data_IF_293055755707
#
_entry.id   IF_293055755707
#
_cell.length_a   1.000
_cell.length_b   1.000
_cell.length_c   1.000
_cell.angle_alpha   90.00
_cell.angle_beta   90.00
_cell.angle_gamma   90.00
#
_symmetry.space_group_name_H-M   'P 1'
#
loop_
_entity.id
_entity.type
_entity.pdbx_description
1 polymer ?
#
# COMPACT_ATOMS: atom_id res chain seq x y z
N UNK A 1 27.48 7.22 18.92
CA UNK A 1 25.66 7.42 19.19
C UNK A 1 25.43 6.41 17.90
N UNK A 2 24.87 5.07 18.24
CA UNK A 2 24.32 3.95 17.72
C UNK A 2 22.90 4.70 17.29
N UNK A 3 22.97 5.06 15.90
CA UNK A 3 22.12 4.89 15.19
C UNK A 3 21.24 4.10 14.99
N UNK A 4 20.31 3.83 15.97
CA UNK A 4 19.34 2.63 16.30
C UNK A 4 18.16 2.85 15.13
N UNK A 5 18.62 2.08 14.08
CA UNK A 5 17.82 1.84 12.63
C UNK A 5 16.20 1.74 13.02
N UNK A 6 15.16 1.99 12.67
CA UNK A 6 13.74 1.77 13.09
C UNK A 6 13.38 0.65 12.84
N UNK A 7 12.90 -0.56 13.52
CA UNK A 7 12.78 -1.87 13.41
C UNK A 7 12.10 -2.03 11.54
N UNK A 8 11.40 -1.58 11.60
CA UNK A 8 10.75 -1.41 10.03
C UNK A 8 12.19 -1.27 8.75
N UNK A 9 12.57 0.12 8.69
CA UNK A 9 13.61 0.35 7.86
C UNK A 9 14.92 -0.65 8.15
N UNK A 10 15.19 -1.56 9.46
CA UNK A 10 16.37 -2.25 9.57
C UNK A 10 15.99 -3.61 8.93
N UNK A 11 14.20 -4.47 9.11
CA UNK A 11 14.31 -4.95 8.12
C UNK A 11 14.33 -4.56 6.67
N UNK A 12 13.74 -3.73 6.23
CA UNK A 12 13.75 -3.79 4.91
C UNK A 12 14.89 -3.47 4.32
N UNK A 13 16.05 -3.04 4.75
CA UNK A 13 17.43 -3.33 4.39
C UNK A 13 17.86 -4.87 4.78
N UNK A 14 17.63 -6.09 4.80
CA UNK A 14 17.63 -7.10 4.85
C UNK A 14 18.26 -7.63 6.44
N UNK A 15 18.00 -7.07 7.42
CA UNK A 15 18.09 -7.52 8.76
C UNK A 15 17.02 -7.90 9.24
N UNK A 16 17.46 -9.29 10.09
CA UNK A 16 16.43 -10.13 10.48
C UNK A 16 16.22 -9.39 11.82
N UNK A 17 14.90 -8.89 12.14
CA UNK A 17 14.84 -8.74 13.36
C UNK A 17 13.58 -9.04 14.21
N UNK A 18 13.54 -9.27 15.52
CA UNK A 18 12.80 -10.37 16.77
C UNK A 18 12.80 -9.86 17.46
N UNK A 19 10.93 -9.34 18.21
CA UNK A 19 10.02 -9.90 17.42
C UNK A 19 10.31 -9.28 16.21
N UNK A 20 9.00 -9.85 15.12
CA UNK A 20 9.14 -9.23 13.64
C UNK A 20 8.36 -8.20 13.85
N UNK A 21 8.95 -6.68 13.51
CA UNK A 21 7.92 -5.39 13.68
C UNK A 21 6.73 -5.88 12.91
N UNK A 22 5.84 -5.12 13.37
CA UNK A 22 4.41 -4.83 13.06
C UNK A 22 3.59 -3.21 12.33
N UNK A 23 2.92 -3.57 11.75
CA UNK A 23 1.66 -2.55 11.21
C UNK A 23 0.83 -3.20 10.37
N UNK A 24 -0.42 -2.56 10.33
CA UNK A 24 -1.21 -3.25 9.53
C UNK A 24 -1.87 -2.64 8.70
N UNK A 25 -2.51 -3.46 7.77
CA UNK A 25 -3.06 -2.50 6.10
C UNK A 25 -4.32 -1.69 6.92
N UNK A 26 -4.37 -0.52 6.34
CA UNK A 26 -5.55 -0.13 6.84
C UNK A 26 -5.89 0.23 8.28
N UNK A 27 -5.08 0.23 8.91
CA UNK A 27 -4.57 0.56 10.64
C UNK A 27 -5.46 1.60 11.14
N UNK A 28 -5.13 2.91 10.06
CA UNK A 28 -6.34 3.54 10.34
C UNK A 28 -7.91 3.71 9.66
N UNK A 29 -8.70 3.16 10.12
CA UNK A 29 -9.86 2.84 9.47
C UNK A 29 -11.35 2.48 10.48
N UNK A 30 -12.64 2.24 9.78
CA UNK A 30 -13.87 2.37 10.03
C UNK A 30 -13.56 0.96 11.61
N UNK A 31 -12.80 0.34 11.90
CA UNK A 31 -12.87 -0.27 13.00
C UNK A 31 -12.19 0.30 14.94
N UNK A 32 -11.80 1.09 14.23
CA UNK A 32 -11.55 2.39 15.95
C UNK A 32 -12.54 3.54 15.57
N UNK A 33 -13.40 3.90 16.57
CA UNK A 33 -14.21 4.92 17.03
C UNK A 33 -13.70 6.10 16.86
N UNK A 34 -12.60 6.44 17.24
CA UNK A 34 -11.62 7.72 17.15
C UNK A 34 -11.47 8.00 15.66
N UNK A 35 -11.22 6.86 14.31
CA UNK A 35 -10.98 7.18 13.43
C UNK A 35 -12.64 7.86 12.75
N UNK A 36 -13.82 6.75 13.12
CA UNK A 36 -15.15 7.43 13.01
C UNK A 36 -15.47 8.83 13.32
N UNK A 37 -15.19 9.07 14.43
CA UNK A 37 -15.02 10.46 14.90
C UNK A 37 -15.14 11.84 14.10
N UNK A 38 -13.45 11.86 13.71
CA UNK A 38 -12.95 12.46 12.78
C UNK A 38 -13.63 12.08 11.55
N UNK A 39 -13.81 11.31 10.74
CA UNK A 39 -13.96 11.38 9.29
C UNK A 39 -15.46 11.53 9.49
N UNK A 40 -16.40 11.64 10.46
CA UNK A 40 -17.81 12.05 10.43
C UNK A 40 -17.75 13.78 10.09
N UNK A 41 -16.84 14.34 11.48
CA UNK A 41 -16.41 15.60 11.25
C UNK A 41 -15.31 16.34 9.82
N UNK A 42 -15.40 15.50 9.28
CA UNK A 42 -14.50 15.93 7.75
C UNK A 42 -15.65 15.91 6.52
N UNK A 43 -17.19 15.19 7.26
CA UNK A 43 -17.80 15.57 6.20
C UNK A 43 -17.62 14.79 4.75
N UNK A 44 -16.59 13.62 4.61
CA UNK A 44 -16.31 12.53 4.14
C UNK A 44 -15.51 12.21 3.93
N UNK A 45 -14.96 11.11 3.10
CA UNK A 45 -13.87 10.33 2.59
C UNK A 45 -12.26 11.38 1.72
N UNK A 46 -12.70 11.58 1.01
CA UNK A 46 -11.85 12.73 -0.06
C UNK A 46 -11.12 13.84 0.88
N UNK A 47 -12.75 14.36 1.69
CA UNK A 47 -12.56 15.73 1.96
C UNK A 47 -11.52 15.52 3.18
N UNK A 48 -11.33 14.13 4.24
CA UNK A 48 -10.33 13.98 4.71
C UNK A 48 -9.22 13.62 4.17
N UNK A 49 -9.22 12.99 3.16
CA UNK A 49 -7.50 12.79 2.38
C UNK A 49 -7.27 13.79 2.43
N UNK A 50 -7.67 14.85 1.83
CA UNK A 50 -7.24 16.62 1.75
C UNK A 50 -7.19 17.67 2.70
N UNK A 51 -8.11 17.12 3.92
CA UNK A 51 -7.33 17.67 5.48
C UNK A 51 -6.26 17.36 6.14
N UNK A 52 -5.24 18.14 5.60
CA UNK A 52 -3.81 17.72 6.59
C UNK A 52 -3.90 17.46 8.41
N UNK A 53 -4.65 18.51 9.09
CA UNK A 53 -4.79 17.86 10.17
C UNK A 53 -5.39 16.63 10.83
N UNK A 54 -6.26 16.37 10.47
CA UNK A 54 -7.87 15.12 10.41
C UNK A 54 -6.64 13.83 9.73
N UNK A 55 -6.16 13.67 8.68
CA UNK A 55 -5.13 12.75 7.73
C UNK A 55 -4.13 12.79 9.01
N UNK A 56 -3.57 13.64 9.56
CA UNK A 56 -2.48 13.61 10.23
C UNK A 56 -2.85 12.70 11.25
N UNK A 57 -4.17 13.17 12.37
CA UNK A 57 -4.82 12.92 13.22
C UNK A 57 -5.08 11.30 13.14
N UNK A 58 -5.50 11.01 12.68
CA UNK A 58 -6.39 9.42 11.47
C UNK A 58 -4.91 8.70 11.22
N UNK A 59 -3.93 9.12 10.95
CA UNK A 59 -3.16 8.00 10.58
C UNK A 59 -1.99 7.93 12.13
N UNK A 60 -2.13 8.80 12.91
CA UNK A 60 -1.44 8.57 14.08
C UNK A 60 -2.12 7.81 15.53
N UNK A 61 -3.34 7.63 15.70
CA UNK A 61 -4.11 6.98 16.45
C UNK A 61 -4.03 5.64 16.83
N UNK A 62 -3.69 4.89 15.28
CA UNK A 62 -3.29 3.63 15.81
C UNK A 62 -2.09 3.04 16.39
N UNK A 63 -0.68 4.03 16.10
CA UNK A 63 -0.10 3.91 16.98
C UNK A 63 0.06 4.70 18.25
N UNK A 64 -0.69 5.37 18.56
CA UNK A 64 -1.12 6.22 20.15
C UNK A 64 -1.70 4.71 20.72
N UNK A 65 -2.50 4.04 20.01
CA UNK A 65 -3.43 3.20 20.59
C UNK A 65 -2.69 1.50 20.96
N UNK A 66 -2.04 1.25 19.87
CA UNK A 66 -1.32 -0.11 19.80
C UNK A 66 -0.22 0.20 19.81
N UNK A 67 0.63 0.82 19.69
CA UNK A 67 2.37 0.80 19.52
C UNK A 67 2.82 0.18 18.32
N UNK A 68 2.07 0.32 17.01
CA UNK A 68 2.72 0.25 15.45
C UNK A 68 4.05 0.54 15.69
N UNK A 69 4.45 -0.07 14.85
CA UNK A 69 6.81 -0.03 14.12
C UNK A 69 6.10 0.93 12.98
N UNK A 70 5.41 0.58 12.74
CA UNK A 70 5.09 2.06 10.89
C UNK A 70 3.54 2.76 11.19
N UNK A 71 4.14 3.79 11.08
CA UNK A 71 2.63 4.80 10.20
C UNK A 71 2.60 4.50 9.53
N UNK A 72 1.46 4.41 8.61
CA UNK A 72 1.49 4.18 6.85
C UNK A 72 0.52 5.87 6.62
N UNK A 73 0.45 6.43 5.72
CA UNK A 73 0.05 8.05 5.04
C UNK A 73 -1.14 7.19 4.92
N UNK A 74 -2.64 8.30 5.93
CA UNK A 74 -4.06 8.14 5.45
C UNK A 74 -3.98 8.71 4.23
N UNK A 75 -4.13 8.29 2.81
CA UNK A 75 -4.87 8.61 1.78
C UNK A 75 -5.28 7.40 0.94
N UNK A 76 -6.18 8.15 -0.67
CA UNK A 76 -6.90 7.23 -1.53
C UNK A 76 -5.55 6.69 -2.28
N UNK A 77 -5.47 5.54 -3.21
CA UNK A 77 -5.05 5.24 -4.37
C UNK A 77 -5.51 6.21 -5.26
N UNK A 78 -6.34 6.83 -5.50
CA UNK A 78 -7.29 7.49 -6.45
C UNK A 78 -7.26 9.22 -6.58
N UNK A 79 -6.15 9.20 -5.48
CA UNK A 79 -5.90 10.88 -5.90
C UNK A 79 -4.86 11.04 -6.65
N UNK A 80 -4.04 10.81 -7.11
CA UNK A 80 -3.40 10.40 -8.55
C UNK A 80 -4.97 11.14 -9.50
N UNK A 81 -5.42 9.47 -9.82
CA UNK A 81 -6.56 10.88 -11.10
C UNK A 81 -7.12 11.74 -10.84
N UNK A 82 -7.69 11.93 -9.51
CA UNK A 82 -8.36 13.24 -9.08
C UNK A 82 -6.99 14.36 -9.35
N UNK A 83 -6.35 14.00 -9.21
CA UNK A 83 -4.76 15.39 -9.35
C UNK A 83 -4.93 15.26 -11.07
N UNK A 84 -4.66 14.67 -11.46
CA UNK A 84 -4.89 14.39 -13.11
C UNK A 84 -6.07 15.00 -13.62
N UNK A 85 -7.05 15.08 -13.26
CA UNK A 85 -8.13 16.01 -13.48
C UNK A 85 -9.33 15.26 -13.80
N UNK A 86 -9.38 14.24 -13.61
CA UNK A 86 -10.54 12.73 -13.60
C UNK A 86 -11.41 13.22 -12.22
N UNK A 87 -12.57 13.15 -12.68
CA UNK A 87 -13.73 12.85 -11.74
C UNK A 87 -13.94 11.75 -11.04
N UNK A 88 -13.41 12.27 -9.35
CA UNK A 88 -13.34 11.09 -8.20
C UNK A 88 -14.68 11.21 -7.00
N UNK A 89 -15.45 10.61 -7.00
CA UNK A 89 -16.11 10.81 -6.20
C UNK A 89 -16.52 9.59 -5.10
N UNK A 90 -16.66 9.50 -4.10
CA UNK A 90 -17.05 8.24 -3.18
C UNK A 90 -18.61 7.99 -2.39
N UNK A 91 -19.41 7.05 -2.68
CA UNK A 91 -20.63 6.94 -2.28
C UNK A 91 -20.82 6.15 -1.39
N UNK A 92 -21.53 6.68 -0.68
CA UNK A 92 -21.56 5.69 0.68
C UNK A 92 -21.92 4.38 0.70
N UNK A 93 -21.04 3.24 0.77
CA UNK A 93 -22.04 1.62 0.37
C UNK A 93 -21.17 1.10 -0.74
N UNK A 94 -20.73 2.14 -2.22
CA UNK A 94 -20.60 1.63 -3.17
C UNK A 94 -19.24 1.72 -3.87
N UNK A 95 -18.65 2.41 -2.92
CA UNK A 95 -17.24 2.94 -2.92
C UNK A 95 -16.52 3.98 -4.39
N UNK A 96 -15.86 4.24 -4.72
CA UNK A 96 -15.42 4.98 -5.52
C UNK A 96 -16.36 4.76 -7.22
N UNK A 97 -16.63 6.24 -7.51
CA UNK A 97 -16.91 6.44 -8.50
C UNK A 97 -16.14 7.23 -9.54
N UNK A 98 -15.48 6.75 -10.47
CA UNK A 98 -15.29 7.54 -11.33
C UNK A 98 -15.78 8.20 -13.22
N UNK A 99 -15.81 9.24 -14.07
CA UNK A 99 -15.82 8.95 -14.91
C UNK A 99 -15.11 8.16 -16.18
N UNK A 100 -15.21 7.25 -16.85
CA UNK A 100 -14.55 6.36 -16.91
C UNK A 100 -13.28 6.92 -18.45
N UNK A 101 -12.42 6.13 -18.07
CA UNK A 101 -11.31 6.50 -19.70
C UNK A 101 -11.81 5.13 -20.51
N UNK A 102 -11.97 4.86 -21.73
CA UNK A 102 -11.67 4.06 -22.77
C UNK A 102 -11.28 3.87 -23.95
N UNK A 103 -10.45 5.12 -23.90
CA UNK A 103 -9.41 5.21 -24.93
C UNK A 103 -8.47 6.38 -25.23
N UNK A 104 -7.79 5.96 -25.86
CA UNK A 104 -6.08 7.21 -26.05
C UNK A 104 -6.96 8.60 -26.09
N UNK A 105 -8.09 9.12 -27.02
CA UNK A 105 -8.59 10.19 -27.15
C UNK A 105 -9.12 10.98 -25.47
N UNK A 106 -9.40 10.42 -24.53
CA UNK A 106 -10.24 10.21 -23.83
C UNK A 106 -8.83 10.67 -22.50
N UNK A 107 -7.46 10.20 -22.89
CA UNK A 107 -6.30 10.75 -21.90
C UNK A 107 -6.26 11.94 -22.08
N UNK A 108 -6.56 13.15 -23.24
CA UNK A 108 -6.05 13.98 -23.49
C UNK A 108 -6.91 15.15 -22.62
N UNK A 109 -7.28 14.27 -21.90
CA UNK A 109 -8.52 15.24 -20.73
C UNK A 109 -7.42 15.30 -19.48
N UNK A 110 -6.14 14.47 -19.50
CA UNK A 110 -5.84 14.48 -18.01
C UNK A 110 -4.32 15.43 -18.73
N UNK A 111 -4.16 15.51 -17.30
CA UNK A 111 -3.32 16.97 -16.67
C UNK A 111 -2.02 16.91 -15.90
N UNK A 112 -0.68 16.45 -16.37
CA UNK A 112 -0.05 16.80 -14.82
C UNK A 112 0.06 18.30 -14.56
N UNK A 113 -0.27 19.04 -15.01
CA UNK A 113 0.24 20.86 -14.68
C UNK A 113 -0.05 21.07 -13.42
N UNK A 114 -1.06 20.79 -13.24
CA UNK A 114 -2.38 21.11 -11.30
C UNK A 114 -1.62 20.08 -10.10
N UNK A 115 -0.82 18.76 -10.72
CA UNK A 115 -0.50 17.87 -9.89
C UNK A 115 0.27 17.93 -8.39
N UNK A 116 1.12 18.48 -8.18
CA UNK A 116 1.31 19.17 -6.81
C UNK A 116 0.68 19.93 -6.39
N UNK A 117 -0.43 20.81 -6.73
CA UNK A 117 -0.87 22.15 -5.88
C UNK A 117 -2.04 21.38 -5.63
N UNK A 118 -2.94 20.02 -6.51
CA UNK A 118 -3.80 19.45 -6.04
C UNK A 118 -3.51 18.67 -4.93
N UNK A 119 -2.16 17.97 -4.70
CA UNK A 119 -1.73 16.67 -3.78
C UNK A 119 -0.44 17.57 -2.67
N UNK A 120 -0.75 18.88 -3.07
CA UNK A 120 -0.32 19.67 -1.72
C UNK A 120 -0.19 19.63 -0.40
N UNK A 121 -2.04 19.51 -0.16
CA UNK A 121 -2.34 19.18 1.60
C UNK A 121 -2.11 17.52 2.25
N UNK A 122 -1.94 16.67 0.77
CA UNK A 122 -1.62 15.34 1.46
C UNK A 122 -0.04 15.28 1.50
N UNK A 123 0.67 16.00 0.81
CA UNK A 123 1.92 16.50 1.30
C UNK A 123 2.29 17.10 2.67
N UNK A 124 1.78 18.32 2.95
CA UNK A 124 1.59 18.38 4.41
C UNK A 124 0.98 17.26 5.14
N UNK A 125 0.53 17.01 5.43
CA UNK A 125 -0.71 15.46 6.25
C UNK A 125 1.05 14.45 6.02
N UNK A 126 1.89 14.41 5.17
CA UNK A 126 3.30 13.27 5.34
C UNK A 126 3.71 14.44 6.38
N UNK A 127 4.54 15.55 6.41
CA UNK A 127 5.17 16.57 7.14
C UNK A 127 4.83 16.70 8.77
N UNK A 128 3.36 16.41 8.91
CA UNK A 128 2.70 16.58 10.39
C UNK A 128 2.89 15.07 10.87
N UNK A 129 2.94 14.27 10.21
CA UNK A 129 2.52 12.73 10.59
C UNK A 129 4.43 12.54 11.04
N UNK A 130 5.26 13.21 9.96
CA UNK A 130 6.83 12.68 10.71
C UNK A 130 6.73 13.49 11.60
N UNK A 131 6.46 14.84 12.10
CA UNK A 131 6.81 15.27 13.18
C UNK A 131 6.24 15.13 14.49
N UNK A 132 5.15 14.27 14.08
CA UNK A 132 4.33 13.60 15.51
C UNK A 132 4.12 12.58 15.95
N UNK A 133 5.48 11.22 14.96
CA UNK A 133 6.05 9.64 14.87
C UNK A 133 6.31 9.42 16.49
N UNK A 134 5.90 8.37 16.96
CA UNK A 134 6.64 7.90 18.24
C UNK A 134 8.08 7.65 18.26
N UNK A 135 8.72 7.80 18.80
CA UNK A 135 10.33 7.02 18.70
C UNK A 135 10.28 5.77 18.54
N UNK A 136 11.47 5.27 17.05
CA UNK A 136 11.11 3.86 16.70
C UNK A 136 10.30 3.73 15.51
N UNK A 137 9.31 4.34 15.55
CA UNK A 137 8.13 4.50 14.34
C UNK A 137 8.73 5.22 13.11
N UNK A 138 8.51 4.01 11.95
CA UNK A 138 8.47 4.15 10.61
C UNK A 138 7.24 5.43 9.89
N UNK A 139 7.28 6.24 9.07
CA UNK A 139 6.82 6.55 8.05
C UNK A 139 6.65 6.03 6.74
N UNK A 140 5.78 5.22 6.54
CA UNK A 140 5.32 4.92 5.42
C UNK A 140 4.58 5.82 4.50
N UNK A 141 5.23 5.80 3.04
CA UNK A 141 4.26 6.55 2.29
C UNK A 141 3.74 5.86 1.50
N UNK A 142 2.78 5.76 0.46
CA UNK A 142 2.63 5.10 -1.12
C UNK A 142 1.74 4.97 -1.93
N UNK A 143 1.59 4.69 -2.85
CA UNK A 143 0.60 5.12 -4.03
C UNK A 143 -0.27 3.77 -4.42
N UNK A 144 -1.17 3.84 -5.61
CA UNK A 144 -1.82 2.42 -6.32
C UNK A 144 -0.52 2.37 -7.59
N UNK A 145 -0.57 1.39 -7.56
CA UNK A 145 0.63 0.80 -8.69
C UNK A 145 -0.38 1.35 -9.99
N UNK A 146 0.21 1.29 -11.51
CA UNK A 146 -0.27 1.42 -12.07
C UNK A 146 -1.47 1.06 -12.55
N UNK A 147 -1.44 -0.20 -12.38
CA UNK A 147 -2.14 -1.46 -13.09
C UNK A 147 -3.54 -1.01 -12.20
N UNK A 148 -3.40 -1.44 -11.03
CA UNK A 148 -4.52 -0.74 -10.45
C UNK A 148 -5.48 0.12 -10.28
N UNK A 149 -4.70 1.56 -10.53
CA UNK A 149 -5.07 2.65 -10.76
C UNK A 149 -5.83 2.89 -11.85
N UNK A 150 -5.03 2.36 -13.45
CA UNK A 150 -6.03 2.13 -14.53
C UNK A 150 -7.03 1.60 -14.30
N UNK A 151 -7.33 0.00 -13.51
CA UNK A 151 -8.78 -0.47 -13.72
C UNK A 151 -9.61 0.54 -13.38
N UNK A 152 -9.43 1.48 -12.43
CA UNK A 152 -10.65 1.81 -11.88
C UNK A 152 -10.74 3.21 -12.54
N UNK A 153 -9.41 3.74 -13.02
CA UNK A 153 -10.28 4.66 -14.37
C UNK A 153 -10.42 4.20 -15.42
N UNK A 154 -10.32 3.19 -16.05
CA UNK A 154 -11.20 2.37 -16.78
C UNK A 154 -12.73 2.02 -16.90
N UNK A 155 -12.67 0.99 -15.58
CA UNK A 155 -14.01 0.83 -15.38
C UNK A 155 -14.78 1.48 -14.97
N UNK A 156 -14.51 2.93 -14.11
CA UNK A 156 -15.25 3.55 -13.57
C UNK A 156 -15.77 3.35 -12.30
N UNK A 157 -14.90 2.15 -11.42
CA UNK A 157 -15.64 1.90 -10.46
C UNK A 157 -15.30 0.09 -10.19
N UNK A 158 -15.73 -0.26 -8.89
CA UNK A 158 -14.85 -1.24 -8.82
C UNK A 158 -15.54 -2.65 -9.66
N UNK A 159 -14.78 -3.45 -9.80
CA UNK A 159 -15.36 -4.95 -10.83
C UNK A 159 -14.37 -5.70 -10.23
N UNK A 160 -15.26 -7.09 -10.86
CA UNK A 160 -14.84 -8.17 -10.67
C UNK A 160 -13.53 -8.94 -11.60
N UNK A 161 -14.46 -8.70 -12.84
CA UNK A 161 -13.37 -9.41 -13.70
C UNK A 161 -12.65 -8.18 -15.00
N UNK A 162 -12.53 -7.04 -14.31
CA UNK A 162 -11.91 -5.71 -15.22
C UNK A 162 -12.25 -5.97 -16.92
N UNK A 163 -13.87 -6.62 -17.50
CA UNK A 163 -13.23 -6.29 -18.79
C UNK A 163 -12.94 -5.41 -19.93
N UNK A 164 -13.51 -4.07 -19.46
CA UNK A 164 -12.80 -2.70 -20.02
C UNK A 164 -11.52 -2.45 -20.06
N UNK A 165 -10.69 -2.48 -18.75
CA UNK A 165 -9.13 -2.61 -18.49
C UNK A 165 -8.22 -3.79 -19.51
N UNK A 166 -9.21 -4.94 -18.96
CA UNK A 166 -8.23 -6.08 -19.41
C UNK A 166 -8.79 -6.02 -21.09
N UNK A 167 -9.52 -5.91 -21.71
CA UNK A 167 -9.75 -5.59 -23.04
C UNK A 167 -9.42 -4.48 -23.90
N UNK A 168 -9.15 -3.21 -23.15
CA UNK A 168 -8.28 -2.10 -24.06
C UNK A 168 -6.58 -2.92 -23.42
N UNK A 169 -6.37 -3.36 -22.70
CA UNK A 169 -5.19 -3.37 -22.22
C UNK A 169 -4.52 -5.00 -22.92
N UNK A 170 -5.10 -5.99 -23.37
CA UNK A 170 -4.93 -6.97 -24.33
C UNK A 170 -5.37 -6.59 -25.80
N UNK A 171 -6.02 -5.96 -26.39
CA UNK A 171 -6.75 -5.47 -27.57
C UNK A 171 -5.56 -4.24 -28.40
N UNK A 172 -5.59 -3.30 -27.39
CA UNK A 172 -4.53 -2.21 -27.61
C UNK A 172 -3.71 -2.18 -26.92
N UNK A 173 -2.85 -2.94 -26.48
CA UNK A 173 -1.72 -3.06 -25.68
C UNK A 173 -0.82 -1.71 -26.10
N UNK A 174 -0.73 -0.83 -26.60
CA UNK A 174 -0.21 0.33 -26.94
C UNK A 174 -0.45 1.68 -26.89
N UNK A 175 -1.84 1.51 -26.98
CA UNK A 175 -2.58 2.82 -26.53
C UNK A 175 -2.56 2.20 -24.71
N UNK A 176 -3.39 0.92 -24.71
CA UNK A 176 -3.05 1.31 -22.53
C UNK A 176 -1.92 1.72 -22.58
N UNK A 177 -1.07 1.45 -22.82
CA UNK A 177 0.50 1.92 -22.33
C UNK A 177 0.83 3.20 -22.17
N UNK A 178 0.13 3.97 -22.97
CA UNK A 178 -0.18 5.88 -22.90
C UNK A 178 -0.32 5.92 -21.36
N UNK A 179 -1.50 4.90 -21.41
CA UNK A 179 -2.36 5.60 -19.85
C UNK A 179 -1.05 5.11 -18.34
N UNK A 180 -0.91 4.08 -18.43
CA UNK A 180 0.16 3.13 -18.18
C UNK A 180 1.65 4.00 -17.61
N UNK A 181 2.07 4.70 -18.57
CA UNK A 181 3.38 5.68 -18.84
C UNK A 181 2.92 7.35 -17.97
N UNK A 182 1.84 7.32 -18.50
CA UNK A 182 1.33 8.74 -17.36
C UNK A 182 1.10 8.48 -16.27
N UNK A 183 0.69 7.08 -15.58
CA UNK A 183 0.38 6.68 -14.02
C UNK A 183 1.92 6.61 -13.39
N UNK A 184 3.03 5.93 -14.37
CA UNK A 184 4.25 5.86 -13.69
C UNK A 184 4.73 6.93 -13.50
N UNK A 185 4.39 7.79 -14.31
CA UNK A 185 5.09 9.43 -14.75
C UNK A 185 4.77 10.27 -13.25
N UNK A 186 3.23 10.33 -12.73
CA UNK A 186 2.21 10.87 -11.73
C UNK A 186 2.76 10.07 -10.41
N UNK A 187 2.28 8.76 -10.68
CA UNK A 187 2.79 7.99 -8.91
C UNK A 187 4.19 8.52 -8.96
N UNK A 188 6.03 8.35 -9.62
CA UNK A 188 6.67 8.47 -9.42
C UNK A 188 6.99 10.30 -8.82
N UNK A 189 6.16 11.22 -9.35
CA UNK A 189 6.57 12.25 -9.25
C UNK A 189 5.37 12.53 -7.76
N UNK A 190 4.72 12.13 -7.08
CA UNK A 190 3.69 11.99 -6.32
C UNK A 190 4.78 11.31 -4.98
N UNK A 191 5.19 10.08 -4.81
CA UNK A 191 6.03 9.61 -4.01
C UNK A 191 7.48 10.26 -3.82
N UNK A 192 8.04 11.07 -4.66
CA UNK A 192 9.24 11.77 -4.54
C UNK A 192 8.95 12.66 -3.76
N UNK A 193 7.87 13.32 -3.56
CA UNK A 193 6.83 14.78 -2.76
C UNK A 193 7.12 14.09 -1.76
N UNK A 194 6.05 13.05 -1.31
CA UNK A 194 6.17 12.12 -0.30
C UNK A 194 7.40 11.95 0.41
N UNK A 195 8.70 11.21 0.02
CA UNK A 195 10.21 11.01 0.42
C UNK A 195 10.81 12.38 1.28
N UNK A 196 10.17 13.46 0.25
CA UNK A 196 10.95 14.74 0.55
C UNK A 196 10.31 15.62 1.92
N UNK A 197 8.88 15.20 1.87
CA UNK A 197 7.71 15.23 2.89
C UNK A 197 8.20 14.47 4.47
N UNK A 198 8.77 13.77 4.03
CA UNK A 198 9.50 12.79 5.71
C UNK A 198 8.81 11.38 5.50
N UNK A 199 8.35 11.07 4.19
CA UNK A 199 8.35 9.49 4.24
C UNK A 199 9.87 9.04 3.99
N UNK A 200 9.83 7.54 5.23
CA UNK A 200 11.07 7.05 4.97
C UNK A 200 11.29 5.50 4.33
N UNK A 201 9.93 5.18 3.81
CA UNK A 201 9.42 3.80 3.10
C UNK A 201 8.43 4.16 2.14
N UNK A 202 8.32 3.60 0.90
CA UNK A 202 7.75 3.42 0.25
C UNK A 202 6.37 2.34 -0.33
N UNK A 203 5.33 2.37 -0.63
CA UNK A 203 4.72 1.21 -0.59
C UNK A 203 4.22 1.23 -1.93
N UNK A 204 3.79 0.26 -3.16
CA UNK A 204 2.93 0.58 -4.26
C UNK A 204 2.07 -0.73 -3.64
N UNK A 205 0.53 -0.43 -4.03
CA UNK A 205 -0.39 -1.29 -3.77
C UNK A 205 -0.96 -1.63 -5.61
N UNK A 206 -0.87 -3.10 -5.50
CA UNK A 206 -1.25 -3.43 -6.54
C UNK A 206 -2.15 -4.73 -6.55
N UNK A 207 -3.83 -4.46 -6.12
CA UNK A 207 -4.65 -4.81 -5.37
C UNK A 207 -5.04 -5.77 -6.51
N UNK A 208 -5.12 -5.19 -8.00
CA UNK A 208 -6.05 -6.19 -8.67
C UNK A 208 -5.21 -7.33 -9.79
N UNK A 209 -3.65 -7.18 -9.71
CA UNK A 209 -2.53 -7.65 -10.19
C UNK A 209 -2.79 -9.54 -10.58
N UNK A 210 -3.52 -10.15 -9.82
CA UNK A 210 -3.68 -11.57 -9.95
C UNK A 210 -4.54 -11.64 -10.65
N UNK A 211 -5.09 -10.65 -11.60
CA UNK A 211 -6.23 -10.94 -12.63
C UNK A 211 -5.71 -11.23 -13.97
N UNK A 212 -4.20 -10.51 -13.80
CA UNK A 212 -3.20 -10.83 -15.11
C UNK A 212 -2.63 -12.15 -15.15
N UNK A 213 -2.70 -12.31 -17.01
CA UNK A 213 -1.75 -13.29 -16.98
C UNK A 213 -0.85 -12.96 -17.38
N UNK A 214 0.23 -14.03 -17.09
CA UNK A 214 1.71 -13.85 -16.85
C UNK A 214 2.41 -12.58 -17.87
N UNK A 215 2.11 -12.61 -19.13
CA UNK A 215 2.65 -11.01 -19.84
C UNK A 215 1.86 -10.23 -19.72
N UNK A 216 0.84 -10.24 -19.01
CA UNK A 216 0.05 -8.92 -18.94
C UNK A 216 0.77 -8.19 -17.64
N UNK A 217 0.75 -9.13 -17.11
CA UNK A 217 1.25 -8.78 -15.58
C UNK A 217 2.80 -8.14 -15.81
N UNK A 218 3.79 -8.71 -16.29
CA UNK A 218 5.22 -8.63 -16.67
C UNK A 218 5.06 -6.85 -17.09
N UNK A 219 3.95 -6.69 -17.98
CA UNK A 219 3.90 -5.48 -18.67
C UNK A 219 3.47 -4.49 -18.15
N UNK A 220 2.12 -4.75 -17.30
CA UNK A 220 1.50 -3.22 -17.06
C UNK A 220 1.36 -3.62 -15.37
N UNK A 221 2.09 -4.57 -14.66
CA UNK A 221 2.33 -4.64 -13.08
C UNK A 221 3.62 -4.53 -12.84
N UNK A 222 3.98 -5.64 -12.75
CA UNK A 222 5.32 -5.72 -12.77
C UNK A 222 6.58 -4.41 -12.91
N UNK A 223 6.61 -4.21 -14.88
CA UNK A 223 7.49 -3.53 -15.18
C UNK A 223 7.21 -1.90 -14.72
N UNK A 224 6.12 -1.21 -14.82
CA UNK A 224 5.96 -0.17 -14.27
C UNK A 224 6.32 0.02 -12.65
N UNK A 225 5.71 -0.95 -11.96
CA UNK A 225 6.78 -0.80 -10.20
C UNK A 225 7.72 -0.72 -10.45
N UNK A 226 8.66 -1.53 -11.04
CA UNK A 226 10.23 -1.77 -10.87
C UNK A 226 10.65 -0.19 -11.39
N UNK A 227 9.92 0.65 -12.35
CA UNK A 227 10.17 1.78 -12.94
C UNK A 227 10.11 2.52 -11.91
N UNK A 228 9.05 3.03 -11.59
CA UNK A 228 8.87 4.09 -10.02
C UNK A 228 9.99 3.42 -9.21
N UNK A 229 10.05 2.23 -8.71
CA UNK A 229 10.96 1.96 -7.75
C UNK A 229 12.45 2.72 -8.34
N UNK A 230 12.68 2.33 -9.48
CA UNK A 230 14.34 2.95 -9.88
C UNK A 230 14.33 4.22 -10.22
N UNK A 231 13.53 4.79 -10.72
CA UNK A 231 13.14 6.19 -10.64
C UNK A 231 13.25 7.13 -9.34
N UNK A 232 12.67 6.71 -8.31
CA UNK A 232 12.75 6.89 -6.50
C UNK A 232 14.19 6.61 -6.38
N UNK A 233 14.86 5.69 -6.44
CA UNK A 233 15.90 5.24 -5.91
C UNK A 233 17.21 6.15 -6.72
N UNK A 234 17.05 6.66 -7.87
CA UNK A 234 18.05 7.28 -8.21
C UNK A 234 18.01 8.35 -7.88
N UNK A 235 16.50 9.21 -7.27
CA UNK A 235 17.04 10.67 -6.57
C UNK A 235 17.05 10.26 -5.27
N UNK A 236 16.80 9.18 -4.42
CA UNK A 236 16.50 8.59 -3.31
C UNK A 236 17.14 7.35 -2.78
N UNK A 237 18.48 7.21 -3.08
CA UNK A 237 19.16 5.60 -3.25
C UNK A 237 18.65 4.75 -1.97
N UNK A 238 18.74 5.50 -0.67
CA UNK A 238 18.18 4.58 0.81
C UNK A 238 16.74 4.15 0.95
N UNK A 239 16.02 4.77 0.06
CA UNK A 239 14.59 4.72 0.52
C UNK A 239 14.10 3.08 -0.14
N UNK A 240 13.37 2.57 0.94
CA UNK A 240 13.04 1.41 0.77
C UNK A 240 11.56 1.15 -0.15
N UNK A 241 11.72 0.43 -0.63
CA UNK A 241 10.66 0.54 -1.91
C UNK A 241 9.76 -1.27 -1.71
N UNK A 242 8.58 -1.21 -1.12
CA UNK A 242 7.68 -2.38 -1.25
C UNK A 242 6.96 -2.29 -2.12
N UNK A 243 6.94 -3.86 -2.95
CA UNK A 243 5.53 -3.76 -3.81
C UNK A 243 4.92 -5.01 -3.35
N UNK A 244 3.29 -4.48 -3.72
CA UNK A 244 2.50 -5.40 -3.35
C UNK A 244 1.23 -5.97 -4.06
N UNK A 245 1.83 -7.08 -5.03
CA UNK A 245 0.80 -7.24 -6.38
C UNK A 245 -0.09 -8.67 -5.89
N UNK A 246 -1.20 -8.00 -4.96
CA UNK A 246 -1.98 -9.00 -4.47
C UNK A 246 -2.45 -10.04 -5.76
N UNK A 247 -2.51 -11.25 -5.24
CA UNK A 247 -2.74 -12.57 -5.99
C UNK A 247 -2.02 -12.95 -7.17
N UNK A 248 -0.85 -12.61 -6.87
CA UNK A 248 0.31 -13.14 -7.86
C UNK A 248 1.26 -13.90 -6.96
N UNK A 249 1.40 -14.64 -6.48
CA UNK A 249 1.92 -15.13 -5.85
C UNK A 249 3.07 -15.84 -6.22
N UNK A 250 2.46 -16.47 -7.88
CA UNK A 250 3.33 -17.40 -8.55
C UNK A 250 4.56 -16.48 -9.51
N UNK A 251 4.40 -15.32 -9.55
CA UNK A 251 4.99 -14.25 -10.08
C UNK A 251 5.62 -13.26 -9.27
N UNK A 252 5.62 -13.47 -7.94
CA UNK A 252 6.43 -12.77 -6.69
C UNK A 252 8.14 -13.13 -6.76
N UNK A 253 8.67 -14.56 -6.60
CA UNK A 253 10.10 -14.75 -7.12
C UNK A 253 11.00 -13.81 -8.10
N UNK A 254 10.46 -13.17 -8.97
CA UNK A 254 10.42 -12.47 -9.97
C UNK A 254 11.01 -11.16 -9.58
N UNK A 255 9.84 -10.77 -9.25
CA UNK A 255 9.65 -9.24 -8.54
C UNK A 255 10.59 -9.05 -7.42
N UNK A 256 10.65 -10.10 -6.50
CA UNK A 256 11.70 -10.49 -5.33
C UNK A 256 13.18 -10.22 -5.51
N UNK A 257 13.15 -11.16 -6.80
CA UNK A 257 14.93 -9.93 -7.28
C UNK A 257 15.28 -9.09 -8.26
N UNK A 258 14.36 -8.33 -8.41
CA UNK A 258 14.39 -6.95 -8.80
C UNK A 258 15.21 -6.12 -7.99
N UNK A 259 16.36 -5.81 -8.14
CA UNK A 259 17.34 -4.44 -7.70
C UNK A 259 16.86 -3.23 -7.01
N UNK A 260 15.55 -2.99 -7.25
CA UNK A 260 14.95 -1.90 -7.01
C UNK A 260 14.06 -2.08 -6.06
N UNK A 261 13.83 -3.48 -5.76
CA UNK A 261 12.78 -4.12 -4.53
C UNK A 261 13.27 -4.05 -3.25
N UNK A 262 12.90 -3.58 -1.96
CA UNK A 262 13.32 -4.06 -1.19
C UNK A 262 12.45 -4.82 -0.38
N UNK A 263 11.19 -4.75 -0.11
CA UNK A 263 10.25 -5.44 0.19
C UNK A 263 8.87 -5.70 -0.83
N UNK A 264 8.39 -7.42 -0.50
CA UNK A 264 7.43 -7.98 -1.74
C UNK A 264 6.32 -8.11 -0.09
N UNK A 265 5.10 -7.80 -0.55
CA UNK A 265 3.94 -7.85 0.36
C UNK A 265 3.21 -9.27 -0.36
N UNK A 266 2.80 -10.16 0.53
CA UNK A 266 2.02 -11.66 0.55
C UNK A 266 1.08 -11.40 0.63
N UNK A 267 0.13 -12.07 0.31
CA UNK A 267 -1.56 -12.17 0.57
C UNK A 267 -1.64 -13.28 1.48
N UNK A 268 -2.79 -13.19 2.45
CA UNK A 268 -3.71 -14.07 3.10
C UNK A 268 -3.17 -16.08 2.88
N UNK A 269 -3.66 -16.32 1.15
CA UNK A 269 -3.69 -17.31 -0.09
C UNK A 269 -2.56 -17.85 0.29
N UNK A 270 -1.22 -17.10 0.43
CA UNK A 270 0.14 -17.90 0.11
C UNK A 270 0.63 -18.67 1.35
N UNK A 271 1.45 -19.76 1.17
CA UNK A 271 1.85 -20.42 2.12
C UNK A 271 3.38 -19.53 2.76
N UNK A 272 2.98 -19.23 4.04
CA UNK A 272 4.13 -18.60 4.89
C UNK A 272 5.75 -19.73 4.66
N UNK A 273 5.56 -21.06 4.40
CA UNK A 273 6.57 -21.67 4.45
C UNK A 273 7.42 -21.88 2.87
N UNK A 274 6.45 -21.33 1.59
CA UNK A 274 6.65 -21.40 0.48
C UNK A 274 7.24 -20.21 0.81
N UNK A 275 6.99 -19.13 1.27
CA UNK A 275 7.25 -17.93 1.08
C UNK A 275 8.83 -17.65 1.85
N UNK A 276 9.28 -18.45 2.56
CA UNK A 276 10.52 -18.52 3.91
C UNK A 276 11.96 -18.93 2.36
N UNK A 277 11.62 -20.10 1.51
CA UNK A 277 11.76 -20.91 1.04
C UNK A 277 12.09 -19.58 -0.46
N UNK A 278 11.23 -19.50 -1.14
CA UNK A 278 11.22 -18.41 -2.38
C UNK A 278 11.19 -17.09 -2.71
N UNK A 279 11.10 -16.67 -1.39
CA UNK A 279 10.90 -15.26 -1.56
C UNK A 279 12.00 -14.54 -0.60
N UNK A 280 11.96 -14.78 0.95
CA UNK A 280 12.72 -14.10 1.48
C UNK A 280 14.21 -14.30 1.79
N UNK A 281 14.83 -15.39 0.59
CA UNK A 281 16.19 -14.94 0.48
C UNK A 281 16.44 -13.76 -0.37
N UNK A 282 15.57 -13.22 -0.94
CA UNK A 282 15.61 -12.46 -2.49
C UNK A 282 15.03 -10.71 -1.89
N UNK A 283 14.05 -10.95 -1.23
CA UNK A 283 13.34 -9.61 -0.60
C UNK A 283 12.71 -9.63 0.94
N UNK A 284 12.77 -8.80 1.70
CA UNK A 284 12.02 -9.02 2.87
C UNK A 284 10.42 -9.01 2.95
N UNK A 285 10.09 -10.18 3.24
CA UNK A 285 8.58 -10.57 3.01
C UNK A 285 7.83 -9.96 4.23
N UNK A 286 6.39 -9.38 3.71
CA UNK A 286 5.35 -8.29 4.01
C UNK A 286 4.12 -8.94 4.27
N UNK A 287 3.91 -10.06 5.27
CA UNK A 287 2.33 -10.51 5.69
C UNK A 287 2.36 -11.68 6.59
N UNK A 288 1.45 -12.78 6.67
CA UNK A 288 0.38 -12.28 5.87
C UNK A 288 -1.06 -12.93 6.29
N UNK A 289 -1.19 -12.30 7.45
CA UNK A 289 -1.92 -13.06 8.48
C UNK A 289 -3.86 -12.40 8.06
N UNK A 290 -4.76 -13.43 7.62
CA UNK A 290 -5.87 -13.38 6.81
C UNK A 290 -6.95 -12.27 8.04
N UNK A 291 -7.40 -11.36 7.42
CA UNK A 291 -8.32 -10.56 8.05
C UNK A 291 -9.46 -10.99 8.44
N UNK A 292 -10.36 -12.32 7.86
CA UNK A 292 -10.85 -12.70 8.26
C UNK A 292 -10.74 -13.35 9.33
N UNK A 293 -9.34 -13.66 9.66
CA UNK A 293 -9.21 -14.84 10.97
C UNK A 293 -9.08 -13.89 12.29
N UNK A 294 -8.53 -12.15 11.97
CA UNK A 294 -8.77 -11.07 12.65
C UNK A 294 -9.89 -10.69 13.33
N UNK A 295 -11.02 -10.71 11.89
CA UNK A 295 -12.05 -10.67 12.51
C UNK A 295 -12.93 -11.37 13.44
N UNK A 296 -12.73 -12.90 12.62
CA UNK A 296 -13.45 -13.92 13.78
C UNK A 296 -12.58 -14.33 15.25
N UNK A 297 -11.81 -13.80 15.36
CA UNK A 297 -11.06 -13.67 16.78
C UNK A 297 -10.65 -15.61 17.46
N UNK A 298 -11.13 -15.67 18.67
CA UNK A 298 -10.72 -16.95 19.11
C UNK A 298 -8.89 -17.51 19.05
N UNK A 299 -8.89 -18.71 19.39
CA UNK A 299 -7.94 -19.38 19.84
C UNK A 299 -7.08 -19.33 18.42
N UNK A 300 -7.94 -19.42 17.35
CA UNK A 300 -7.01 -19.74 16.41
C UNK A 300 -6.35 -18.51 16.01
N UNK A 301 -6.35 -17.26 16.06
CA UNK A 301 -5.88 -16.06 15.78
C UNK A 301 -4.73 -15.69 16.00
N UNK A 302 -4.02 -16.17 17.89
CA UNK A 302 -2.79 -16.31 18.09
C UNK A 302 -1.93 -17.58 17.66
N UNK A 303 -2.57 -19.08 17.65
CA UNK A 303 -2.09 -20.04 17.03
C UNK A 303 -1.19 -19.57 15.56
N UNK A 304 -2.02 -19.06 14.93
CA UNK A 304 -1.92 -18.76 13.33
C UNK A 304 -0.64 -17.50 13.48
N UNK A 305 -0.78 -16.55 14.08
CA UNK A 305 0.28 -15.62 14.51
C UNK A 305 1.51 -16.09 14.83
N UNK A 306 1.94 -17.19 15.73
CA UNK A 306 2.87 -17.42 16.34
C UNK A 306 2.96 -18.64 14.75
N UNK A 307 2.64 -19.23 14.42
CA UNK A 307 2.67 -20.03 12.88
C UNK A 307 3.21 -19.29 12.10
N UNK A 308 3.28 -17.90 11.30
CA UNK A 308 3.44 -17.54 10.76
C UNK A 308 4.77 -16.64 11.37
N UNK A 309 4.82 -15.87 12.42
CA UNK A 309 6.05 -15.78 12.93
C UNK A 309 7.57 -16.39 12.78
N UNK A 310 7.00 -17.54 13.30
CA UNK A 310 7.47 -18.91 13.52
C UNK A 310 8.61 -19.13 11.79
N UNK A 311 7.49 -19.71 10.87
CA UNK A 311 7.72 -20.05 9.60
C UNK A 311 8.69 -19.06 8.70
N UNK A 312 8.18 -17.77 9.04
CA UNK A 312 9.07 -16.15 8.42
C UNK A 312 10.62 -16.15 9.07
N UNK A 313 10.83 -17.11 10.32
CA UNK A 313 11.65 -16.32 11.79
C UNK A 313 13.23 -16.37 10.67
N UNK A 314 13.46 -17.21 9.93
CA UNK A 314 14.52 -17.39 8.87
C UNK A 314 15.37 -16.36 8.78
N UNK A 315 14.26 -15.33 8.11
CA UNK A 315 14.92 -13.96 7.18
C UNK A 315 14.60 -12.85 7.71
N UNK A 316 14.52 -11.65 7.37
CA UNK A 316 13.71 -10.41 7.30
C UNK A 316 12.15 -10.68 6.92
N UNK A 317 11.13 -10.13 8.11
CA UNK A 317 10.26 -10.02 7.93
C UNK A 317 9.55 -8.90 8.63
N UNK A 318 8.46 -8.44 8.30
CA UNK A 318 7.26 -7.48 8.39
C UNK A 318 6.10 -7.83 8.71
N UNK A 319 5.73 -8.49 9.65
CA UNK A 319 4.39 -8.70 10.33
C UNK A 319 3.18 -7.77 9.83
N UNK A 320 2.57 -8.72 8.82
CA UNK A 320 1.28 -7.42 8.53
C UNK A 320 -0.12 -8.28 8.26
N UNK A 321 -0.70 -7.84 8.20
CA UNK A 321 -2.12 -9.00 7.21
C UNK A 321 -2.29 -8.49 5.78
N UNK A 322 -2.21 -9.92 5.26
CA UNK A 322 -2.47 -10.39 3.79
C UNK A 322 -3.39 -9.40 2.81
N UNK A 323 -4.17 -8.51 3.60
CA UNK A 323 -4.79 -7.32 3.12
C UNK A 323 -5.53 -6.09 4.17
N UNK A 324 -6.06 -5.53 4.06
CA UNK A 324 -6.52 -4.45 4.83
C UNK A 324 -7.53 -5.48 6.05
N UNK A 325 -7.61 -4.36 7.23
CA UNK A 325 -8.25 -4.63 7.89
C UNK A 325 -9.63 -4.76 7.87
N UNK A 326 -10.54 -5.20 8.47
CA UNK A 326 -12.04 -5.13 8.35
C UNK A 326 -13.05 -4.39 9.22
N UNK A 327 -13.96 -3.25 8.60
CA UNK A 327 -14.02 -2.43 9.33
C UNK A 327 -14.98 -3.05 10.30
N UNK A 328 -15.58 -4.04 10.89
CA UNK A 328 -15.85 -4.68 11.63
C UNK A 328 -15.74 -5.06 13.00
N UNK A 329 -13.97 -5.53 12.72
CA UNK A 329 -13.19 -5.79 13.53
C UNK A 329 -12.85 -5.24 14.67
N UNK A 330 -13.11 -6.28 16.18
CA UNK A 330 -12.91 -5.53 17.03
C UNK A 330 -11.79 -5.18 17.57
N UNK A 331 -11.57 -4.06 18.68
CA UNK A 331 -10.07 -3.56 18.83
C UNK A 331 -9.28 -4.66 19.55
N UNK A 332 -9.89 -5.25 20.38
CA UNK A 332 -9.84 -6.75 21.35
C UNK A 332 -8.73 -7.62 20.56
N UNK A 333 -9.49 -7.85 19.50
CA UNK A 333 -8.69 -8.93 18.76
C UNK A 333 -7.50 -8.09 17.89
N UNK A 334 -7.12 -7.05 17.77
CA UNK A 334 -6.23 -6.25 17.38
C UNK A 334 -4.51 -6.50 18.18
N UNK A 335 -5.15 -6.10 19.65
CA UNK A 335 -4.34 -5.92 20.57
C UNK A 335 -3.86 -7.33 20.93
N UNK A 336 -4.53 -8.78 21.05
CA UNK A 336 -4.37 -9.91 20.88
C UNK A 336 -3.54 -10.24 20.08
N UNK A 337 -3.57 -10.03 18.98
CA UNK A 337 -2.66 -10.25 17.60
C UNK A 337 -1.31 -9.62 17.90
N UNK A 338 -1.26 -8.65 18.09
CA UNK A 338 0.07 -7.56 18.20
C UNK A 338 0.85 -8.17 19.49
N UNK A 339 0.09 -8.67 20.32
CA UNK A 339 0.73 -9.40 21.95
C UNK A 339 1.44 -11.13 21.48
N UNK A 340 0.63 -11.84 20.63
CA UNK A 340 1.44 -13.27 19.83
C UNK A 340 1.94 -12.72 18.87
N UNK A 341 2.31 -11.70 18.61
CA UNK A 341 3.70 -11.51 17.13
C UNK A 341 4.40 -10.86 17.86
N UNK A 342 4.60 -10.29 19.38
CA UNK A 342 5.82 -9.86 20.14
C UNK A 342 6.21 -10.88 20.98
N UNK A 343 5.33 -11.93 21.71
CA UNK A 343 5.50 -12.81 22.60
C UNK A 343 4.60 -12.00 23.89
#
# INVERSE_FOLDING_TARGET
MTDSSKPIIAALKGERVDPPPIWLMRQAGRYLPEYCAVREEAGGFLNLCYDPEKAAEVTLQPLRRFGFDAAILFSDILVIPHALGQDVTFEAGEGPRLDPIRDAAALERLSMNELHESLGPIYETVRQVSQGLPEGAALIGFAGAPWTVATYMVEGSGSRDYPNAKGWALGDPNGFQVLIDLLVESTTAYLLRQVEAGAEALQLFDTWAGVLPKHAFDRFSAAPICEIARRVKDVYPDIPVIAFPRGAALYLPELARMPEIDGVGIDYATDPAWVARELQPHATVQGNFDPILLLAGGNELECRAREIVEALSGGPHIFNLGHGILPPTPTEHVERLIKAVRG
#
